data_IF_955576435250
#
_entry.id   IF_955576435250
#
_cell.length_a   1.000
_cell.length_b   1.000
_cell.length_c   1.000
_cell.angle_alpha   90.00
_cell.angle_beta   90.00
_cell.angle_gamma   90.00
#
_symmetry.space_group_name_H-M   'P 1'
#
loop_
_entity.id
_entity.type
_entity.pdbx_description
1 polymer ?
#
# COMPACT_ATOMS: atom_id res chain seq x y z
N UNK A 1 -7.23 -1.00 -28.50
CA UNK A 1 -7.71 -1.69 -27.47
C UNK A 1 -9.03 -1.77 -26.87
N UNK A 2 -9.76 -2.68 -26.50
CA UNK A 2 -11.44 -1.92 -26.11
C UNK A 2 -11.00 -1.49 -24.40
N UNK A 3 -11.62 -0.76 -24.08
CA UNK A 3 -11.67 -0.01 -22.39
C UNK A 3 -11.96 -1.39 -21.66
N UNK A 4 -12.51 -1.99 -22.13
CA UNK A 4 -13.80 -2.54 -21.22
C UNK A 4 -12.85 -4.02 -20.70
N UNK A 5 -12.17 -4.32 -21.73
CA UNK A 5 -11.23 -5.69 -21.56
C UNK A 5 -10.18 -4.87 -20.92
N UNK A 6 -9.56 -4.18 -20.80
CA UNK A 6 -8.30 -3.20 -19.69
C UNK A 6 -9.22 -3.58 -18.32
N UNK A 7 -10.65 -3.04 -18.19
CA UNK A 7 -11.07 -2.81 -16.70
C UNK A 7 -11.28 -4.31 -16.19
N UNK A 8 -12.11 -5.48 -17.01
CA UNK A 8 -12.31 -6.34 -16.37
C UNK A 8 -10.98 -7.37 -16.30
N UNK A 9 -10.10 -7.45 -17.11
CA UNK A 9 -8.46 -7.57 -16.80
C UNK A 9 -8.01 -7.53 -15.80
N UNK A 10 -7.95 -5.89 -15.24
CA UNK A 10 -7.87 -5.25 -14.02
C UNK A 10 -8.31 -5.47 -13.36
N UNK A 11 -9.74 -5.98 -13.07
CA UNK A 11 -10.48 -6.11 -12.20
C UNK A 11 -10.45 -7.28 -12.00
N UNK A 12 -10.43 -8.52 -12.14
CA UNK A 12 -9.68 -10.05 -12.27
C UNK A 12 -8.88 -10.07 -11.82
N UNK A 13 -7.53 -9.42 -11.87
CA UNK A 13 -6.93 -9.28 -11.32
C UNK A 13 -6.20 -8.89 -9.52
N UNK A 14 -7.01 -7.83 -9.42
CA UNK A 14 -7.51 -7.28 -8.26
C UNK A 14 -8.26 -8.19 -7.54
N UNK A 15 -9.16 -8.73 -8.20
CA UNK A 15 -9.87 -9.72 -7.09
C UNK A 15 -9.13 -10.87 -7.05
N UNK A 16 -8.63 -11.36 -7.62
CA UNK A 16 -7.49 -12.95 -7.46
C UNK A 16 -6.23 -12.13 -6.53
N UNK A 17 -5.47 -11.12 -6.54
CA UNK A 17 -4.38 -10.62 -5.67
C UNK A 17 -5.36 -10.35 -4.21
N UNK A 18 -6.63 -9.86 -4.15
CA UNK A 18 -6.89 -9.31 -3.01
C UNK A 18 -7.86 -10.31 -2.29
N UNK A 19 -8.15 -11.79 -2.75
CA UNK A 19 -8.29 -12.94 -2.04
C UNK A 19 -7.17 -13.65 -1.87
N UNK A 20 -6.46 -13.72 -2.82
CA UNK A 20 -5.11 -14.37 -2.28
C UNK A 20 -4.25 -13.79 -0.89
N UNK A 21 -4.10 -12.98 -0.77
CA UNK A 21 -3.68 -12.02 0.30
C UNK A 21 -4.68 -12.01 1.55
N UNK A 22 -5.68 -12.25 1.29
CA UNK A 22 -6.71 -12.04 2.65
C UNK A 22 -6.66 -13.96 3.09
N UNK A 23 -7.03 -15.12 2.14
CA UNK A 23 -6.28 -16.20 2.48
C UNK A 23 -4.88 -16.61 3.37
N UNK A 24 -3.86 -15.77 2.66
CA UNK A 24 -2.52 -15.63 3.22
C UNK A 24 -2.82 -14.92 4.43
N UNK A 25 -3.30 -13.95 4.85
CA UNK A 25 -3.25 -13.37 6.22
C UNK A 25 -4.39 -14.06 7.27
N UNK A 26 -5.48 -14.90 6.37
CA UNK A 26 -6.15 -15.51 7.44
C UNK A 26 -5.08 -17.01 7.96
N UNK A 27 -4.70 -17.38 7.00
CA UNK A 27 -4.14 -18.52 7.21
C UNK A 27 -3.04 -18.45 8.01
N UNK A 28 -1.95 -17.20 7.99
CA UNK A 28 -1.18 -17.32 9.05
C UNK A 28 -1.63 -16.43 10.04
N UNK A 29 -2.78 -15.97 10.52
CA UNK A 29 -3.42 -15.49 11.66
C UNK A 29 -3.19 -16.31 12.72
N UNK A 30 -3.60 -17.75 12.50
CA UNK A 30 -3.81 -18.92 12.97
C UNK A 30 -1.87 -19.49 13.64
N UNK A 31 -0.97 -19.52 12.57
CA UNK A 31 0.25 -19.83 13.26
C UNK A 31 0.51 -18.83 14.44
N UNK A 32 0.90 -19.11 15.52
CA UNK A 32 1.23 -18.87 16.95
C UNK A 32 2.85 -18.68 16.71
N UNK A 33 3.57 -17.11 17.48
CA UNK A 33 5.27 -16.92 17.28
C UNK A 33 5.72 -17.98 18.63
N UNK A 34 6.56 -18.38 18.20
CA UNK A 34 7.32 -18.74 19.24
C UNK A 34 7.40 -18.07 20.49
N UNK A 35 7.97 -16.72 20.50
CA UNK A 35 7.94 -15.89 21.73
C UNK A 35 6.54 -15.47 21.89
N UNK A 36 5.89 -15.91 21.67
CA UNK A 36 3.96 -15.26 22.56
C UNK A 36 3.75 -13.33 22.51
N UNK A 37 4.80 -13.06 21.27
CA UNK A 37 5.14 -11.41 21.29
C UNK A 37 3.66 -11.21 20.60
N UNK A 38 2.76 -10.23 21.03
CA UNK A 38 1.46 -9.70 20.51
C UNK A 38 2.12 -9.07 19.55
N UNK A 39 1.25 -8.66 18.38
CA UNK A 39 1.55 -7.23 17.00
C UNK A 39 2.22 -5.90 17.71
N UNK A 40 1.27 -5.90 18.91
CA UNK A 40 1.37 -4.43 19.83
C UNK A 40 2.88 -4.29 20.58
N UNK A 41 3.55 -5.75 20.96
CA UNK A 41 4.62 -5.77 21.33
C UNK A 41 5.82 -5.91 20.24
N UNK A 42 6.06 -6.45 19.09
CA UNK A 42 6.35 -6.25 17.79
C UNK A 42 6.25 -4.90 17.53
N UNK A 43 5.41 -4.52 17.58
CA UNK A 43 5.74 -3.04 16.91
C UNK A 43 6.62 -1.68 17.67
N UNK A 44 6.18 -2.06 19.46
CA UNK A 44 6.37 -1.39 20.16
C UNK A 44 8.43 -1.76 20.51
N UNK A 45 8.94 -2.47 20.12
CA UNK A 45 9.91 -3.49 20.19
C UNK A 45 11.03 -2.49 19.02
N UNK A 46 10.01 -2.99 17.57
CA UNK A 46 10.79 -2.50 16.48
C UNK A 46 11.14 -0.61 16.21
N UNK A 47 10.29 0.00 17.43
CA UNK A 47 10.37 1.21 17.26
C UNK A 47 11.72 1.85 18.27
N UNK A 48 11.71 0.92 19.15
CA UNK A 48 12.38 1.11 20.40
C UNK A 48 13.77 0.84 19.65
N UNK A 49 14.13 -0.75 18.86
CA UNK A 49 15.21 -0.99 18.52
C UNK A 49 15.40 0.12 17.38
N UNK A 50 14.83 0.73 16.86
CA UNK A 50 14.97 1.41 15.76
C UNK A 50 15.54 3.23 16.78
N UNK A 51 15.51 3.10 17.53
CA UNK A 51 15.76 4.51 18.56
C UNK A 51 14.53 5.67 18.32
N UNK A 52 13.21 5.25 18.45
CA UNK A 52 11.96 5.74 17.69
C UNK A 52 11.13 5.82 19.35
N UNK A 53 11.15 6.74 20.09
CA UNK A 53 10.31 7.06 21.10
C UNK A 53 9.30 7.90 21.17
N UNK A 54 9.18 8.63 20.01
CA UNK A 54 8.03 9.68 20.04
C UNK A 54 6.93 9.01 19.18
N UNK A 55 6.96 7.69 18.79
CA UNK A 55 5.65 6.88 18.06
C UNK A 55 4.61 6.39 18.89
N UNK A 56 3.91 6.40 18.88
CA UNK A 56 2.78 5.64 20.07
C UNK A 56 1.67 4.69 19.15
N UNK A 57 1.70 3.19 19.88
CA UNK A 57 1.41 1.89 19.11
C UNK A 57 -0.02 1.95 20.06
N UNK A 58 -0.85 2.29 18.64
CA UNK A 58 -2.82 2.35 19.82
C UNK A 58 -3.72 1.22 18.86
N UNK A 59 -4.94 0.56 19.25
CA UNK A 59 -5.55 0.00 18.38
C UNK A 59 -6.13 1.02 17.66
N UNK A 60 -7.30 0.34 16.80
CA UNK A 60 -8.25 1.00 15.91
C UNK A 60 -8.99 -0.17 15.14
N UNK A 61 -10.01 0.00 15.23
CA UNK A 61 -11.32 -0.60 15.13
C UNK A 61 -11.41 -0.83 13.46
N UNK A 62 -11.74 -2.19 13.00
CA UNK A 62 -12.36 -2.94 11.51
C UNK A 62 -11.01 -3.28 11.42
N UNK A 63 -11.15 -4.38 10.15
CA UNK A 63 -10.21 -5.12 9.82
C UNK A 63 -9.30 -4.64 8.26
N UNK A 64 -8.13 -5.10 8.76
CA UNK A 64 -7.26 -4.12 7.33
C UNK A 64 -7.36 -2.66 7.85
N UNK A 65 -7.02 -1.91 8.84
CA UNK A 65 -7.01 -1.01 8.88
C UNK A 65 -5.75 -0.22 9.69
N UNK A 66 -4.73 -1.32 9.64
CA UNK A 66 -3.26 -0.73 10.32
C UNK A 66 -2.58 -0.18 9.08
N UNK A 67 -2.00 0.88 9.97
CA UNK A 67 -1.75 2.10 9.24
C UNK A 67 -0.61 2.84 10.56
N UNK A 68 0.81 3.30 9.70
CA UNK A 68 1.29 4.69 10.33
C UNK A 68 0.97 5.75 10.17
N UNK A 69 0.81 6.89 10.63
CA UNK A 69 0.22 8.18 10.36
C UNK A 69 1.43 9.10 11.07
N UNK A 70 2.48 9.98 10.18
CA UNK A 70 3.37 10.30 10.72
C UNK A 70 2.91 11.74 11.13
N UNK A 71 1.70 12.25 10.76
CA UNK A 71 1.68 13.98 11.85
C UNK A 71 1.05 13.87 13.31
N UNK A 72 0.15 12.19 13.28
CA UNK A 72 -0.21 12.64 14.83
C UNK A 72 1.40 11.26 15.16
N UNK A 73 2.12 10.55 14.55
CA UNK A 73 3.25 9.69 14.97
C UNK A 73 2.50 8.83 15.89
N UNK A 74 1.38 8.07 14.81
CA UNK A 74 0.91 6.63 15.84
C UNK A 74 0.87 5.77 14.31
N UNK A 75 1.33 4.11 14.73
CA UNK A 75 1.27 3.17 14.58
C UNK A 75 0.18 2.52 15.04
N UNK A 76 -1.53 2.72 13.81
CA UNK A 76 -2.61 2.69 14.27
C UNK A 76 -2.73 0.73 14.27
N UNK A 77 -2.77 -0.38 14.67
CA UNK A 77 -3.21 -1.76 14.49
C UNK A 77 -4.74 -2.04 14.56
N UNK A 78 -5.15 -2.72 13.60
CA UNK A 78 -6.08 -3.54 14.14
C UNK A 78 -6.13 -4.03 15.59
N UNK A 79 -7.58 -4.59 15.86
CA UNK A 79 -7.67 -5.54 17.03
C UNK A 79 -7.09 -6.81 16.51
N UNK A 80 -7.67 -7.54 15.53
CA UNK A 80 -7.10 -8.72 15.16
C UNK A 80 -5.20 -8.49 14.80
N UNK A 81 -4.52 -7.15 14.69
CA UNK A 81 -3.48 -7.56 14.82
C UNK A 81 -3.07 -6.99 16.51
N UNK A 82 -3.58 -5.98 16.87
CA UNK A 82 -3.09 -5.64 18.05
C UNK A 82 -2.72 -6.36 19.34
N UNK A 83 -3.57 -7.36 19.62
CA UNK A 83 -3.63 -7.82 20.81
C UNK A 83 -2.96 -9.47 20.03
N UNK A 84 -3.11 -9.87 18.68
CA UNK A 84 -2.55 -11.28 18.42
C UNK A 84 -1.07 -11.90 18.53
N UNK A 85 -1.06 -12.87 18.63
CA UNK A 85 0.48 -12.96 19.14
C UNK A 85 0.73 -14.33 17.70
N UNK A 86 0.27 -13.74 16.59
CA UNK A 86 0.55 -14.59 15.06
C UNK A 86 1.91 -13.82 14.26
N UNK A 87 1.81 -15.00 13.26
CA UNK A 87 3.06 -14.37 12.20
C UNK A 87 2.39 -13.29 11.24
N UNK A 88 1.18 -13.76 11.26
CA UNK A 88 0.61 -12.33 10.31
C UNK A 88 0.48 -11.32 11.33
N UNK A 89 0.13 -10.79 12.35
CA UNK A 89 0.27 -9.94 12.88
C UNK A 89 1.64 -9.21 13.46
N UNK A 90 2.42 -9.62 13.73
CA UNK A 90 4.11 -9.63 13.42
C UNK A 90 4.17 -8.94 12.25
N UNK A 91 4.13 -9.58 11.04
CA UNK A 91 4.52 -9.32 10.46
C UNK A 91 4.15 -7.72 9.70
N UNK A 92 2.92 -7.36 9.89
CA UNK A 92 1.83 -6.35 9.83
C UNK A 92 2.45 -5.29 11.05
N UNK A 93 2.28 -5.41 11.68
CA UNK A 93 2.71 -4.32 12.71
C UNK A 93 4.22 -3.60 12.50
N UNK A 94 5.48 -4.89 12.19
CA UNK A 94 6.50 -4.87 11.84
C UNK A 94 6.49 -3.94 10.49
N UNK A 95 5.40 -4.51 9.49
CA UNK A 95 5.32 -3.47 8.31
C UNK A 95 4.91 -1.71 8.71
N UNK A 96 3.88 -1.67 9.90
CA UNK A 96 3.48 -0.20 9.97
C UNK A 96 4.58 0.65 10.51
N UNK A 97 5.37 -0.56 11.61
CA UNK A 97 6.87 0.48 12.16
C UNK A 97 8.01 0.47 10.74
N UNK A 98 7.74 -0.04 9.48
CA UNK A 98 8.71 0.13 8.73
C UNK A 98 8.57 1.64 8.17
N UNK A 99 7.24 2.10 8.10
CA UNK A 99 6.90 3.59 7.58
C UNK A 99 7.66 4.39 8.84
N UNK A 100 7.24 3.99 9.86
CA UNK A 100 7.93 4.92 11.12
C UNK A 100 9.50 5.23 10.85
N UNK A 101 10.31 4.05 10.60
CA UNK A 101 11.49 3.76 10.15
C UNK A 101 11.80 4.68 9.01
N UNK A 102 11.08 4.58 8.05
CA UNK A 102 10.87 5.44 6.64
C UNK A 102 11.31 6.89 7.18
N UNK A 103 10.31 7.22 7.51
CA UNK A 103 10.10 8.84 7.87
C UNK A 103 10.90 9.11 9.15
N UNK A 104 11.27 8.91 10.02
CA UNK A 104 12.20 9.05 11.00
C UNK A 104 13.83 9.41 10.31
N UNK A 105 14.01 8.13 9.30
CA UNK A 105 15.17 8.35 8.41
C UNK A 105 15.27 9.24 7.37
N UNK A 106 13.80 9.85 7.17
CA UNK A 106 13.81 10.90 5.93
C UNK A 106 13.75 10.34 4.50
N UNK A 107 13.41 8.94 4.33
CA UNK A 107 13.72 7.65 3.15
C UNK A 107 12.74 8.83 1.84
N UNK A 108 13.41 8.96 0.88
CA UNK A 108 13.01 9.97 0.14
C UNK A 108 11.92 10.07 -0.48
N UNK A 109 11.53 8.20 -1.03
CA UNK A 109 10.40 7.91 -1.89
C UNK A 109 9.45 8.52 -1.17
N UNK A 110 9.56 8.13 0.51
CA UNK A 110 8.08 8.50 1.41
C UNK A 110 7.65 10.05 1.67
N UNK A 111 8.90 10.62 1.90
CA UNK A 111 8.53 12.44 1.10
C UNK A 111 7.88 12.27 0.02
N UNK A 112 7.67 12.26 -1.34
CA UNK A 112 7.75 12.63 -2.55
C UNK A 112 6.35 12.22 -2.29
N UNK A 113 5.77 10.45 -1.80
CA UNK A 113 4.79 9.93 -1.78
C UNK A 113 3.88 10.91 -0.80
N UNK A 114 4.53 11.80 0.48
CA UNK A 114 3.90 12.12 1.18
C UNK A 114 3.32 14.02 0.90
N UNK A 115 4.23 14.40 -0.41
CA UNK A 115 4.19 15.24 -0.85
C UNK A 115 2.88 15.65 -1.94
N UNK A 116 3.08 14.32 -2.49
CA UNK A 116 2.32 14.43 -3.64
C UNK A 116 0.38 14.11 -3.03
N UNK A 117 0.32 13.83 -1.67
CA UNK A 117 -1.02 13.65 -1.25
C UNK A 117 -1.75 14.90 -1.86
N UNK A 118 -2.02 15.97 -1.39
CA UNK A 118 -2.81 17.17 -1.43
C UNK A 118 -2.89 17.29 -2.91
N UNK A 119 -1.88 17.02 -3.85
CA UNK A 119 -2.07 17.21 -4.93
C UNK A 119 -3.56 16.39 -5.99
N UNK A 120 -2.80 14.50 -5.10
CA UNK A 120 -3.71 13.71 -5.91
C UNK A 120 -5.14 13.43 -5.03
N UNK A 121 -4.99 13.89 -3.85
CA UNK A 121 -6.43 13.76 -3.13
C UNK A 121 -7.23 14.63 -4.35
N UNK A 122 -7.01 15.86 -4.27
CA UNK A 122 -7.72 16.53 -5.00
C UNK A 122 -8.32 15.97 -6.94
N UNK A 123 -6.67 15.98 -7.41
CA UNK A 123 -7.27 15.09 -8.81
C UNK A 123 -7.95 13.70 -9.08
N UNK A 124 -7.82 13.25 -7.90
CA UNK A 124 -9.18 11.85 -7.71
C UNK A 124 -10.14 12.49 -7.36
N UNK A 125 -10.50 12.74 -7.24
CA UNK A 125 -12.09 13.60 -6.97
C UNK A 125 -12.19 14.13 -8.03
N UNK A 126 -12.09 14.39 -8.92
CA UNK A 126 -12.28 15.03 -9.74
C UNK A 126 -11.95 14.42 -11.54
N UNK A 127 -11.13 13.89 -11.41
CA UNK A 127 -10.68 13.22 -12.89
C UNK A 127 -10.90 12.45 -13.37
N UNK A 128 -12.45 11.25 -12.68
CA UNK A 128 -13.26 10.75 -13.63
C UNK A 128 -14.29 11.34 -14.42
N UNK A 129 -14.55 12.69 -13.56
CA UNK A 129 -15.62 13.40 -14.55
C UNK A 129 -14.87 14.31 -15.71
N UNK A 130 -13.99 14.44 -14.97
CA UNK A 130 -13.28 15.25 -16.45
C UNK A 130 -12.30 14.32 -17.80
N UNK A 131 -12.56 13.11 -17.63
CA UNK A 131 -12.51 12.22 -18.31
C UNK A 131 -13.36 12.04 -18.89
N UNK A 132 -14.47 11.82 -18.47
CA UNK A 132 -15.76 11.43 -18.85
C UNK A 132 -16.04 12.56 -19.48
N UNK A 133 -16.31 14.21 -19.24
CA UNK A 133 -16.68 14.93 -20.14
C UNK A 133 -15.58 15.36 -21.28
N UNK A 134 -14.82 14.77 -20.90
CA UNK A 134 -13.15 14.76 -22.28
C UNK A 134 -13.74 13.73 -22.99
N UNK A 135 -13.93 12.96 -23.00
CA UNK A 135 -14.33 11.94 -24.22
C UNK A 135 -16.22 12.34 -24.54
N UNK A 136 -16.95 12.50 -24.02
CA UNK A 136 -17.86 13.12 -24.36
C UNK A 136 -17.76 14.38 -25.08
N UNK A 137 -16.79 15.77 -25.05
CA UNK A 137 -16.57 16.79 -25.64
C UNK A 137 -15.57 16.93 -26.65
N UNK A 138 -14.73 14.95 -27.01
CA UNK A 138 -13.37 15.05 -28.03
C UNK A 138 -13.33 15.72 -29.30
N UNK A 139 -14.63 15.92 -29.11
CA UNK A 139 -14.75 16.60 -31.13
C UNK A 139 -15.01 17.93 -31.46
N UNK A 140 -15.32 18.54 -29.73
CA UNK A 140 -15.60 19.85 -29.38
C UNK A 140 -14.50 20.79 -28.97
N UNK A 141 -14.19 20.36 -27.98
CA UNK A 141 -13.05 20.41 -26.93
C UNK A 141 -11.92 19.36 -26.42
N UNK A 142 -11.09 19.16 -27.33
CA UNK A 142 -10.19 18.35 -27.05
C UNK A 142 -9.15 18.26 -26.47
N UNK A 143 -8.92 19.81 -26.01
CA UNK A 143 -8.16 19.89 -24.76
C UNK A 143 -8.89 19.41 -23.11
N UNK A 144 -10.00 19.41 -22.90
CA UNK A 144 -10.88 18.90 -21.96
C UNK A 144 -10.27 17.35 -21.43
N UNK A 145 -10.14 16.50 -22.91
CA UNK A 145 -9.60 14.90 -22.58
C UNK A 145 -7.59 15.26 -21.99
N UNK A 146 -6.87 15.83 -22.53
CA UNK A 146 -5.98 15.95 -22.52
C UNK A 146 -5.32 16.42 -20.93
N UNK A 147 -6.68 17.20 -20.31
CA UNK A 147 -6.71 17.99 -19.07
C UNK A 147 -7.17 16.67 -17.95
N UNK A 148 -8.35 15.93 -18.62
CA UNK A 148 -8.17 14.85 -17.32
C UNK A 148 -7.01 14.26 -17.43
N UNK A 149 -6.46 13.81 -18.47
CA UNK A 149 -4.85 12.77 -18.86
C UNK A 149 -4.22 12.86 -17.61
N UNK A 150 -3.48 14.66 -17.97
CA UNK A 150 -2.54 14.79 -16.77
C UNK A 150 -2.97 14.74 -15.69
N UNK A 151 -4.47 15.08 -14.93
CA UNK A 151 -4.65 14.60 -13.77
C UNK A 151 -4.38 13.22 -13.48
N UNK A 152 -4.92 12.68 -14.73
CA UNK A 152 -5.18 11.10 -14.10
C UNK A 152 -3.34 10.29 -13.92
N UNK A 153 -2.44 11.13 -14.94
CA UNK A 153 -1.19 10.65 -14.85
C UNK A 153 -0.79 11.43 -13.27
N UNK A 154 -0.99 11.95 -12.49
CA UNK A 154 -0.82 12.44 -11.30
C UNK A 154 -1.21 11.23 -10.29
N UNK A 155 -1.98 10.35 -10.33
CA UNK A 155 -2.31 9.13 -9.77
C UNK A 155 -1.83 8.22 -10.13
N UNK A 156 -1.20 8.24 -11.32
CA UNK A 156 -1.02 6.72 -11.94
C UNK A 156 1.01 6.98 -11.21
N UNK A 157 1.60 8.48 -11.14
CA UNK A 157 2.86 8.49 -10.65
C UNK A 157 3.05 8.54 -9.60
N UNK A 158 1.85 8.56 -8.91
CA UNK A 158 1.83 8.41 -6.99
C UNK A 158 1.83 6.77 -6.99
N UNK A 159 1.10 5.81 -7.02
CA UNK A 159 1.46 4.57 -7.66
C UNK A 159 2.57 4.02 -7.64
N UNK A 160 3.34 4.25 -8.63
CA UNK A 160 4.37 4.02 -8.65
C UNK A 160 5.38 4.54 -7.74
N UNK A 161 5.52 5.64 -7.38
CA UNK A 161 6.15 5.99 -6.13
C UNK A 161 5.80 5.41 -4.96
N UNK A 162 4.86 4.62 -5.09
CA UNK A 162 4.29 4.16 -3.82
C UNK A 162 4.71 2.83 -3.54
N UNK A 163 4.74 2.24 -4.54
CA UNK A 163 5.86 0.79 -4.72
C UNK A 163 6.65 0.65 -4.01
N UNK A 164 7.92 1.35 -4.07
CA UNK A 164 9.27 1.35 -3.37
C UNK A 164 9.10 1.67 -2.28
N UNK A 165 8.23 2.80 -1.84
CA UNK A 165 7.92 2.58 -0.29
C UNK A 165 7.41 1.10 0.18
N UNK A 166 6.38 0.75 0.09
CA UNK A 166 5.69 -0.51 0.29
C UNK A 166 7.03 -1.56 0.59
N UNK A 167 7.72 -2.04 -0.59
CA UNK A 167 8.63 -3.12 -0.87
C UNK A 167 9.25 -2.84 0.40
N UNK A 168 10.02 -1.28 0.61
CA UNK A 168 11.48 -1.30 1.43
C UNK A 168 10.65 -1.17 2.64
N UNK A 169 9.25 -0.69 3.26
CA UNK A 169 9.15 -1.04 4.35
C UNK A 169 8.68 -2.21 5.26
N UNK A 170 8.17 -3.52 3.70
CA UNK A 170 8.63 -4.70 3.95
C UNK A 170 9.60 -5.74 4.28
N UNK A 171 10.67 -4.55 3.40
CA UNK A 171 12.04 -5.49 3.54
C UNK A 171 12.63 -4.99 5.19
N UNK A 172 12.27 -4.18 5.64
CA UNK A 172 12.83 -3.60 6.48
C UNK A 172 12.01 -4.52 7.54
N UNK A 173 10.60 -4.83 7.60
CA UNK A 173 10.05 -5.30 8.59
C UNK A 173 10.57 -6.65 9.08
N UNK A 174 10.81 -7.68 7.69
CA UNK A 174 11.25 -8.99 7.52
C UNK A 174 12.60 -8.94 8.18
N UNK A 175 13.44 -8.00 7.64
CA UNK A 175 15.29 -8.11 8.09
C UNK A 175 15.18 -7.57 9.67
N UNK A 176 14.37 -7.20 10.32
CA UNK A 176 14.11 -6.70 11.26
C UNK A 176 13.34 -8.26 11.93
N UNK A 177 12.72 -8.45 12.02
CA UNK A 177 11.81 -9.50 12.96
C UNK A 177 13.02 -10.49 12.42
N UNK A 178 13.71 -10.92 11.80
CA UNK A 178 14.38 -12.04 11.48
C UNK A 178 15.80 -12.04 12.16
N UNK A 179 16.38 -11.07 12.42
CA UNK A 179 17.37 -10.19 13.07
C UNK A 179 17.29 -10.51 14.58
N UNK A 180 15.93 -10.11 15.53
CA UNK A 180 15.36 -10.45 16.59
C UNK A 180 14.97 -11.48 16.81
N UNK A 181 15.07 -12.62 15.92
CA UNK A 181 14.67 -14.15 16.06
C UNK A 181 13.25 -14.16 16.39
N UNK A 182 12.56 -12.60 16.01
CA UNK A 182 10.85 -12.65 16.30
C UNK A 182 10.14 -14.29 15.60
N UNK A 183 11.15 -14.39 13.90
CA UNK A 183 10.72 -14.62 13.19
C UNK A 183 11.80 -16.35 12.88
N UNK A 184 11.37 -17.20 13.32
CA UNK A 184 12.51 -18.17 12.88
C UNK A 184 12.46 -19.18 11.40
N UNK A 185 12.93 -20.31 11.40
CA UNK A 185 13.03 -20.64 10.01
C UNK A 185 11.65 -20.92 9.11
N UNK A 186 10.79 -21.36 10.59
CA UNK A 186 9.88 -22.08 9.83
C UNK A 186 8.69 -20.86 9.57
N UNK A 187 8.72 -19.94 10.86
CA UNK A 187 7.68 -18.56 10.51
C UNK A 187 8.06 -17.29 9.42
N UNK A 188 9.32 -17.24 9.30
CA UNK A 188 9.57 -16.31 8.45
C UNK A 188 9.36 -16.36 6.85
N UNK A 189 9.63 -17.70 6.34
CA UNK A 189 8.64 -17.80 5.26
C UNK A 189 7.25 -17.16 5.09
N UNK A 190 6.67 -17.45 6.06
CA UNK A 190 5.00 -17.04 6.02
C UNK A 190 4.74 -15.40 6.36
N UNK A 191 5.85 -14.98 7.26
CA UNK A 191 5.66 -13.63 6.98
C UNK A 191 6.49 -12.85 5.73
N UNK A 192 7.05 -12.99 5.13
CA UNK A 192 7.28 -12.64 3.79
C UNK A 192 6.18 -13.00 2.95
N UNK A 193 5.60 -14.48 2.64
CA UNK A 193 4.42 -14.55 1.55
C UNK A 193 3.33 -13.62 1.93
N UNK A 194 2.98 -13.73 3.36
CA UNK A 194 2.29 -12.45 3.76
C UNK A 194 2.46 -11.28 3.02
N UNK A 195 3.08 -10.71 3.30
CA UNK A 195 3.94 -9.22 2.93
C UNK A 195 3.61 -9.18 1.58
N UNK A 196 4.54 -10.09 0.80
CA UNK A 196 4.33 -9.90 -0.48
C UNK A 196 3.02 -9.65 -1.36
N UNK A 197 2.09 -10.55 -0.62
CA UNK A 197 0.86 -10.75 -1.02
C UNK A 197 0.29 -9.28 -0.98
N UNK A 198 0.13 -8.48 0.01
CA UNK A 198 0.41 -6.96 0.30
C UNK A 198 1.42 -6.21 -0.62
N UNK A 199 2.42 -6.46 -0.81
CA UNK A 199 2.93 -5.55 -2.07
C UNK A 199 2.46 -5.77 -3.73
N UNK A 200 1.80 -6.92 -3.75
CA UNK A 200 1.73 -7.37 -5.30
C UNK A 200 -0.41 -6.38 -5.27
N UNK A 201 -1.05 -6.13 -4.45
CA UNK A 201 -1.85 -5.17 -4.91
C UNK A 201 -1.67 -3.68 -4.97
N UNK A 202 -0.62 -2.68 -4.62
CA UNK A 202 -0.10 -2.02 -5.23
C UNK A 202 0.37 -1.98 -6.63
N UNK A 203 1.50 -3.50 -6.98
CA UNK A 203 1.84 -3.40 -8.10
C UNK A 203 0.71 -3.79 -9.13
N UNK A 204 -0.44 -4.37 -8.92
CA UNK A 204 -1.92 -4.29 -9.53
C UNK A 204 -2.82 -3.09 -10.38
N UNK A 205 -2.17 -2.00 -8.88
CA UNK A 205 -2.88 -1.07 -9.40
C UNK A 205 -1.95 0.32 -9.72
N UNK A 206 -0.91 -0.27 -10.02
CA UNK A 206 -0.16 1.09 -10.31
C UNK A 206 0.23 0.61 -12.31
N UNK A 207 -0.12 -0.74 -12.21
CA UNK A 207 -0.16 -1.46 -14.01
C UNK A 207 -1.09 -0.96 -13.91
N UNK A 208 -2.59 -1.50 -13.60
CA UNK A 208 -3.68 -0.94 -14.03
C UNK A 208 -3.98 0.56 -14.08
N UNK A 209 -3.30 0.83 -13.31
CA UNK A 209 -3.31 2.85 -13.97
C UNK A 209 -2.77 2.89 -14.72
N UNK A 210 -1.37 2.53 -15.17
CA UNK A 210 -0.59 2.74 -16.32
C UNK A 210 -1.53 2.03 -17.96
N UNK A 211 -2.10 0.95 -17.57
CA UNK A 211 -2.75 0.97 -18.96
C UNK A 211 -3.90 1.29 -19.14
N UNK A 212 -4.40 1.68 -18.04
CA UNK A 212 -5.53 3.33 -18.43
C UNK A 212 -5.30 4.21 -18.94
N UNK A 213 -4.30 4.83 -18.42
CA UNK A 213 -3.53 5.86 -18.85
C UNK A 213 -3.16 5.82 -20.49
N UNK A 214 -2.58 4.96 -20.25
CA UNK A 214 -1.90 4.81 -22.05
C UNK A 214 -3.43 4.65 -22.70
N UNK A 215 -4.56 4.06 -22.59
CA UNK A 215 -5.97 3.83 -23.09
C UNK A 215 -6.20 5.63 -23.33
N UNK A 216 -5.94 6.28 -22.65
CA UNK A 216 -6.66 7.44 -23.06
C UNK A 216 -5.69 8.57 -23.49
N UNK A 217 -4.69 8.22 -23.75
CA UNK A 217 -3.62 8.57 -24.41
C UNK A 217 -3.90 8.22 -25.75
N UNK A 218 -3.62 7.04 -26.01
CA UNK A 218 -3.97 6.39 -27.60
C UNK A 218 -5.14 7.43 -27.90
N UNK A 219 -6.84 7.30 -27.18
CA UNK A 219 -7.80 7.78 -27.47
C UNK A 219 -7.75 9.16 -27.85
N UNK A 220 -7.02 9.96 -27.21
CA UNK A 220 -6.84 11.65 -27.83
C UNK A 220 -6.22 11.91 -28.52
N UNK A 221 -5.09 10.74 -28.97
CA UNK A 221 -4.15 10.79 -30.48
C UNK A 221 -4.83 10.22 -31.69
N UNK A 222 -6.29 9.63 -31.50
CA UNK A 222 -6.43 9.16 -33.11
C UNK A 222 -7.78 10.50 -33.63
N UNK A 223 -8.06 11.22 -32.89
CA UNK A 223 -8.50 12.57 -33.02
C UNK A 223 -7.45 14.00 -33.47
#
# INVERSE_FOLDING_TARGET
>A
MNIWIIMIVIMVLSMLVQSMMQNRFSKYSQVRLPNGMTGADVARKMLQDNGIYDVKVIPTQGMLTDHYNPQTKTVALSEGVYASCSVAAAAVAAHECGHAVQHARGYTALRMRSALVPVVSFASNIVQWVLLAGVIFINVFPGLLWFGIALFATTTLFSFITLPVEVNASSRAISWLTQTGITDTQTRPMAIDALKWAAYTYVIAALGSLATLLYYIGLARRD
#
